data_IF_383636609358
#
_entry.id   IF_383636609358
#
_cell.length_a   1.000
_cell.length_b   1.000
_cell.length_c   1.000
_cell.angle_alpha   90.00
_cell.angle_beta   90.00
_cell.angle_gamma   90.00
#
_symmetry.space_group_name_H-M   'P 1'
#
loop_
_entity.id
_entity.type
_entity.pdbx_description
1 polymer ?
#
# COMPACT_ATOMS: atom_id res chain seq x y z
N UNK A 1 -14.91 0.01 5.13
CA UNK A 1 -14.46 -1.56 5.46
C UNK A 1 -13.19 -1.65 5.95
N UNK A 2 -13.12 -2.87 6.78
CA UNK A 2 -11.75 -3.09 7.29
C UNK A 2 -10.97 -4.31 6.70
N UNK A 3 -9.40 -4.39 7.34
CA UNK A 3 -9.19 -5.09 6.20
C UNK A 3 -9.77 -6.76 5.87
N UNK A 4 -9.73 -7.49 6.60
CA UNK A 4 -11.05 -8.59 6.81
C UNK A 4 -12.49 -8.85 5.26
N UNK A 5 -11.86 -7.02 5.25
CA UNK A 5 -13.31 -7.38 3.82
C UNK A 5 -12.42 -6.95 2.58
N UNK A 6 -11.51 -7.70 2.26
CA UNK A 6 -9.93 -7.50 1.28
C UNK A 6 -9.92 -8.57 1.04
N UNK A 7 -9.79 -8.56 -0.25
CA UNK A 7 -10.05 -10.19 -0.94
C UNK A 7 -7.91 -10.30 -1.09
N UNK A 8 -7.68 -11.42 -1.08
CA UNK A 8 -6.41 -11.86 -0.90
C UNK A 8 -5.49 -10.87 -1.97
N UNK A 9 -5.85 -10.86 -3.16
CA UNK A 9 -4.78 -9.93 -3.82
C UNK A 9 -5.03 -8.20 -3.55
N UNK A 10 -6.06 -7.77 -2.85
CA UNK A 10 -6.01 -6.60 -2.11
C UNK A 10 -5.65 -6.34 -0.57
N UNK A 11 -5.23 -7.54 -0.03
CA UNK A 11 -4.69 -7.91 1.22
C UNK A 11 -3.15 -7.84 1.14
N UNK A 12 -2.88 -8.41 -0.44
CA UNK A 12 -1.50 -9.13 -0.10
C UNK A 12 -0.61 -7.16 -0.47
N UNK A 13 -1.19 -6.21 -0.60
CA UNK A 13 -0.92 -4.96 -1.04
C UNK A 13 -0.18 -4.32 0.70
N UNK A 14 -1.46 -5.29 1.95
CA UNK A 14 -0.94 -4.44 2.91
C UNK A 14 0.59 -5.50 3.38
N UNK A 15 0.54 -6.69 3.02
CA UNK A 15 1.82 -7.91 2.82
C UNK A 15 3.10 -7.03 2.25
N UNK A 16 2.76 -6.25 1.29
CA UNK A 16 3.97 -5.84 0.86
C UNK A 16 4.71 -5.00 1.39
N UNK A 17 3.83 -4.05 1.52
CA UNK A 17 3.81 -2.46 2.44
C UNK A 17 4.33 -3.23 4.00
N UNK A 18 4.27 -3.86 4.41
CA UNK A 18 4.87 -4.45 5.74
C UNK A 18 6.07 -4.62 5.57
N UNK A 19 6.67 -5.53 4.19
CA UNK A 19 8.22 -5.88 3.57
C UNK A 19 8.81 -4.91 3.57
N UNK A 20 7.92 -3.65 3.36
CA UNK A 20 9.05 -2.21 3.09
C UNK A 20 8.83 -1.78 4.54
N UNK A 21 7.90 -1.41 5.21
CA UNK A 21 8.28 -1.03 6.41
C UNK A 21 6.77 -1.51 7.35
N UNK A 22 6.87 -1.82 8.69
CA UNK A 22 5.67 -1.48 10.07
C UNK A 22 5.07 -0.56 10.11
N UNK A 23 5.47 0.90 9.41
CA UNK A 23 4.77 2.69 9.33
C UNK A 23 4.04 2.45 7.94
N UNK A 24 4.99 1.86 6.67
CA UNK A 24 3.55 1.91 5.73
C UNK A 24 2.65 0.95 6.15
N UNK A 25 2.45 -0.47 6.50
CA UNK A 25 1.58 -1.35 6.69
C UNK A 25 0.86 -0.54 7.30
N UNK A 26 0.90 0.04 8.63
CA UNK A 26 0.30 0.55 9.64
C UNK A 26 -0.85 1.76 9.10
N UNK A 27 -0.09 2.62 8.48
CA UNK A 27 -0.62 3.89 7.29
C UNK A 27 -1.61 3.37 6.27
N UNK A 28 -1.49 2.06 5.51
CA UNK A 28 -2.09 1.45 4.55
C UNK A 28 -3.34 1.15 4.98
N UNK A 29 -3.15 0.01 6.21
CA UNK A 29 -4.44 -0.68 6.64
C UNK A 29 -5.43 0.32 7.24
N UNK A 30 -4.95 1.26 8.03
CA UNK A 30 -5.71 2.29 8.64
C UNK A 30 -6.37 2.97 8.17
N UNK A 31 -6.41 3.33 6.67
CA UNK A 31 -7.05 3.44 5.80
C UNK A 31 -8.41 3.03 5.16
N UNK A 32 -8.80 1.51 5.28
CA UNK A 32 -9.42 0.63 4.68
C UNK A 32 -10.71 1.58 5.49
N UNK A 33 -10.83 1.86 6.74
CA UNK A 33 -11.92 2.36 7.41
C UNK A 33 -12.72 3.42 7.17
N UNK A 34 -11.53 4.49 6.15
CA UNK A 34 -12.01 5.60 4.73
C UNK A 34 -12.72 5.73 4.02
N UNK A 35 -12.97 3.74 3.62
CA UNK A 35 -13.44 3.87 2.17
C UNK A 35 -14.68 3.10 2.26
N UNK A 36 -15.66 3.03 1.19
CA UNK A 36 -17.00 2.45 1.36
C UNK A 36 -16.53 0.38 1.02
N UNK A 37 -15.63 0.32 -0.15
CA UNK A 37 -15.60 -0.86 -0.90
C UNK A 37 -14.27 -0.68 -1.43
N UNK A 38 -13.23 -1.94 -1.55
CA UNK A 38 -11.93 -2.82 -1.48
C UNK A 38 -11.52 -1.67 -3.13
N UNK A 39 -12.02 -1.46 -3.80
CA UNK A 39 -11.82 -0.28 -5.01
C UNK A 39 -11.77 1.25 -4.53
N UNK A 40 -12.64 1.19 -3.83
CA UNK A 40 -12.12 2.69 -3.52
C UNK A 40 -11.13 3.48 -2.53
N UNK A 41 -10.46 1.67 -1.68
CA UNK A 41 -9.31 1.82 -1.01
C UNK A 41 -8.83 1.62 -1.69
N UNK A 42 -8.05 0.81 -2.51
CA UNK A 42 -6.68 0.53 -3.35
C UNK A 42 -6.83 2.11 -4.47
N UNK A 43 -7.95 2.38 -4.62
CA UNK A 43 -7.42 3.80 -5.59
C UNK A 43 -6.88 5.14 -4.17
N UNK A 44 -7.65 4.91 -3.44
CA UNK A 44 -6.86 5.75 -2.08
C UNK A 44 -5.37 5.35 -1.69
N UNK A 45 -5.22 4.42 -1.66
CA UNK A 45 -3.86 4.00 -1.30
C UNK A 45 -2.59 3.96 -2.42
N UNK A 46 -3.18 3.90 -3.66
CA UNK A 46 -2.45 4.42 -5.15
C UNK A 46 -2.34 5.53 -5.00
N UNK A 47 -3.17 6.48 -4.23
CA UNK A 47 -2.99 8.29 -4.57
C UNK A 47 -1.43 8.04 -3.25
N UNK A 48 -2.17 7.52 -1.77
CA UNK A 48 -1.04 8.02 -0.69
C UNK A 48 0.16 7.05 -1.57
N UNK A 49 0.54 6.21 -2.18
CA UNK A 49 2.17 5.54 -2.47
C UNK A 49 2.44 6.12 -3.69
N UNK A 50 1.97 6.74 -4.32
CA UNK A 50 2.46 7.65 -5.59
C UNK A 50 3.05 9.25 -4.37
N UNK A 51 2.00 9.56 -3.45
CA UNK A 51 2.56 10.85 -2.78
C UNK A 51 3.93 10.79 -2.41
N UNK A 52 3.87 9.51 -1.55
CA UNK A 52 5.51 8.91 -1.07
C UNK A 52 6.60 9.10 -1.80
N UNK A 53 5.97 8.61 -3.02
CA UNK A 53 7.06 8.33 -4.12
C UNK A 53 7.33 9.76 -4.68
N UNK A 54 7.05 10.74 -4.83
CA UNK A 54 7.22 12.23 -5.37
C UNK A 54 7.72 13.16 -4.41
N UNK A 55 8.45 12.45 -3.19
CA UNK A 55 8.99 13.27 -2.02
C UNK A 55 9.09 11.58 -1.39
N UNK A 56 9.70 11.01 -1.26
CA UNK A 56 10.08 9.56 -0.56
C UNK A 56 11.11 10.04 1.04
N UNK A 57 11.97 10.87 0.69
CA UNK A 57 12.78 11.28 1.68
C UNK A 57 12.04 11.72 3.03
N UNK A 58 11.22 12.78 2.47
CA UNK A 58 10.10 13.43 3.42
C UNK A 58 9.06 12.24 3.89
N UNK A 59 8.64 11.39 3.78
CA UNK A 59 8.19 10.13 3.84
C UNK A 59 9.25 9.58 5.22
N UNK A 60 10.24 9.38 4.91
CA UNK A 60 11.30 8.52 5.92
C UNK A 60 11.84 9.46 7.25
N UNK A 61 11.91 10.59 6.38
CA UNK A 61 12.63 11.62 7.82
C UNK A 61 11.44 12.03 8.93
N UNK A 62 9.94 12.07 8.37
CA UNK A 62 8.51 12.01 9.14
C UNK A 62 8.71 10.48 9.93
N UNK A 63 9.16 9.33 9.86
CA UNK A 63 9.10 8.53 10.85
C UNK A 63 10.40 7.70 10.98
N UNK A 64 11.67 8.86 10.96
CA UNK A 64 12.96 8.82 11.63
C UNK A 64 13.42 7.65 11.05
N UNK A 65 12.77 7.18 10.13
CA UNK A 65 13.78 6.27 9.05
C UNK A 65 14.89 6.46 7.95
N UNK A 66 15.44 7.89 8.04
CA UNK A 66 16.55 7.92 7.03
C UNK A 66 18.06 7.21 7.34
N UNK A 67 18.16 6.92 8.83
CA UNK A 67 19.29 6.14 9.52
C UNK A 67 19.67 5.02 8.95
N UNK A 68 17.61 4.21 9.06
CA UNK A 68 17.49 2.68 8.99
C UNK A 68 17.20 2.28 7.24
N UNK A 69 16.92 2.85 6.51
CA UNK A 69 16.18 3.02 4.96
C UNK A 69 17.24 3.65 3.97
N UNK A 70 18.12 2.39 3.02
CA UNK A 70 18.39 3.42 1.85
C UNK A 70 17.15 3.82 1.04
N UNK A 71 17.53 5.10 0.63
CA UNK A 71 16.36 5.99 -0.44
C UNK A 71 16.23 4.92 -1.66
N UNK A 72 17.23 4.51 -2.52
CA UNK A 72 17.49 3.92 -3.69
C UNK A 72 16.01 2.38 -3.66
N UNK A 73 16.61 2.07 -2.06
CA UNK A 73 15.85 0.61 -1.89
C UNK A 73 14.20 0.38 -1.73
N UNK A 74 14.47 1.76 -0.61
CA UNK A 74 12.74 2.29 -0.49
C UNK A 74 12.02 2.68 -1.89
N UNK A 75 12.40 3.38 -2.93
CA UNK A 75 11.91 3.85 -3.77
C UNK A 75 11.20 2.89 -4.69
N UNK A 76 12.33 1.59 -4.78
CA UNK A 76 12.08 0.55 -5.50
C UNK A 76 10.70 -0.70 -5.28
N UNK A 77 11.04 -0.16 -3.50
CA UNK A 77 10.04 -1.47 -3.05
C UNK A 77 8.60 -0.51 -3.30
N UNK A 78 8.44 1.02 -3.16
CA UNK A 78 7.27 1.73 -3.08
C UNK A 78 7.18 1.37 -4.62
N UNK A 79 7.86 1.44 -6.00
CA UNK A 79 7.56 1.02 -7.47
C UNK A 79 6.64 -0.14 -7.33
N UNK A 80 7.66 -1.43 -6.63
CA UNK A 80 6.53 -2.54 -6.51
C UNK A 80 5.39 -2.81 -6.31
N UNK A 81 5.18 -1.83 -4.67
CA UNK A 81 4.02 -1.86 -4.30
C UNK A 81 2.88 -1.06 -5.14
N UNK A 82 3.19 0.25 -5.63
CA UNK A 82 2.40 0.92 -6.82
C UNK A 82 1.83 -0.11 -7.85
N UNK A 83 2.85 -1.18 -8.83
CA UNK A 83 2.37 -1.97 -9.92
C UNK A 83 1.78 -3.14 -9.25
N UNK A 84 1.94 -3.49 -7.96
CA UNK A 84 0.94 -4.59 -7.52
C UNK A 84 -0.75 -3.87 -7.39
N UNK A 85 -0.76 -2.38 -6.87
CA UNK A 85 -1.80 -2.04 -6.02
C UNK A 85 -2.60 -1.73 -8.17
N UNK A 86 -2.01 -1.32 -9.00
CA UNK A 86 -2.46 -1.31 -10.47
C UNK A 86 -3.04 -2.60 -10.62
N UNK A 87 -2.38 -3.21 -10.86
CA UNK A 87 -2.40 -4.35 -11.26
C UNK A 87 -3.65 -5.11 -10.75
N UNK A 88 -4.20 -5.24 -9.67
CA UNK A 88 -5.05 -5.64 -8.16
C UNK A 88 -6.67 -4.38 -8.76
N UNK A 89 -6.25 -3.38 -9.01
CA UNK A 89 -7.66 -2.50 -9.80
C UNK A 89 -7.89 -2.69 -10.94
N UNK A 90 -6.69 -2.60 -11.80
CA UNK A 90 -7.31 -3.79 -13.01
C UNK A 90 -7.51 -4.94 -13.16
N UNK A 91 -7.47 -5.68 -12.25
CA UNK A 91 -8.00 -7.16 -12.09
C UNK A 91 -9.17 -6.91 -12.11
N UNK A 92 -10.35 -7.79 -12.11
CA UNK A 92 -12.16 -7.97 -11.59
C UNK A 92 -11.91 -8.66 -10.45
N UNK A 93 -12.90 -7.81 -9.75
CA UNK A 93 -13.10 -8.25 -8.13
C UNK A 93 -13.78 -10.03 -8.01
N UNK A 94 -13.97 -10.44 -9.47
CA UNK A 94 -14.04 -11.83 -9.39
C UNK A 94 -12.92 -12.95 -9.09
N UNK A 95 -11.64 -12.24 -9.76
CA UNK A 95 -10.21 -13.14 -9.88
C UNK A 95 -9.25 -12.72 -9.19
N UNK A 96 -10.09 -12.07 -8.03
CA UNK A 96 -8.56 -11.19 -6.85
C UNK A 96 -8.89 -12.19 -5.61
N UNK A 97 -9.01 -13.09 -5.78
CA UNK A 97 -9.15 -14.38 -5.05
C UNK A 97 -10.44 -14.58 -4.13
N UNK A 98 -10.33 -14.89 -2.53
CA UNK A 98 -11.07 -15.10 -1.58
C UNK A 98 -11.00 -13.48 -0.94
N UNK A 99 -11.85 -13.39 0.13
CA UNK A 99 -11.97 -12.43 1.27
C UNK A 99 -11.46 -13.39 2.48
N UNK A 100 -10.22 -12.28 3.02
CA UNK A 100 -9.41 -12.77 4.06
C UNK A 100 -10.31 -12.82 5.45
#
# INVERSE_FOLDING_TARGET
MDTDDLTEMAYESIIIANGITDFLKCDIGVRSKDYKDENAYLKGILKFVQKIRNDPKSYLDYWNLLEELELDSFEKELEYLEKHIIKTIETPIEQRGKVE
#
